data_IF_056113922967
#
_entry.id   IF_056113922967
#
_cell.length_a   1.000
_cell.length_b   1.000
_cell.length_c   1.000
_cell.angle_alpha   90.00
_cell.angle_beta   90.00
_cell.angle_gamma   90.00
#
_symmetry.space_group_name_H-M   'P 1'
#
loop_
_entity.id
_entity.type
_entity.pdbx_description
1 polymer ?
#
# COMPACT_ATOMS: atom_id res chain seq x y z
N UNK A 1 -1.60 -70.73 -2.69
CA UNK A 1 -1.94 -69.73 -3.09
C UNK A 1 -0.76 -68.59 -3.84
N UNK A 2 -0.28 -68.71 -4.76
CA UNK A 2 1.14 -69.26 -5.01
C UNK A 2 2.01 -67.52 -5.33
N UNK A 3 2.75 -67.96 -4.90
CA UNK A 3 4.17 -66.91 -4.82
C UNK A 3 4.89 -66.34 -6.10
N UNK A 4 4.50 -67.36 -7.06
CA UNK A 4 4.85 -67.34 -8.76
C UNK A 4 4.41 -66.33 -9.43
N UNK A 5 2.38 -65.75 -8.60
CA UNK A 5 2.37 -64.88 -9.43
C UNK A 5 2.67 -63.44 -9.44
N UNK A 6 3.32 -63.45 -8.35
CA UNK A 6 3.80 -61.93 -8.22
C UNK A 6 4.97 -61.47 -8.73
N UNK A 7 5.86 -62.59 -9.14
CA UNK A 7 6.85 -62.21 -9.78
C UNK A 7 7.11 -62.07 -11.21
N UNK A 8 5.80 -62.89 -11.75
CA UNK A 8 5.76 -62.23 -13.10
C UNK A 8 4.81 -60.79 -13.38
N UNK A 9 4.57 -60.34 -12.24
CA UNK A 9 3.72 -58.84 -12.48
C UNK A 9 5.13 -58.02 -12.30
N UNK A 10 5.84 -58.28 -11.18
CA UNK A 10 6.85 -57.20 -10.90
C UNK A 10 7.95 -57.53 -12.42
N UNK A 11 7.84 -58.63 -12.89
CA UNK A 11 8.80 -58.67 -13.94
C UNK A 11 8.46 -57.51 -14.93
N UNK A 12 6.97 -57.44 -15.25
CA UNK A 12 6.54 -56.59 -16.42
C UNK A 12 6.75 -54.95 -16.22
N UNK A 13 6.63 -54.66 -15.15
CA UNK A 13 6.06 -53.42 -14.89
C UNK A 13 8.23 -52.70 -14.93
N UNK A 14 9.05 -53.48 -14.53
CA UNK A 14 10.30 -53.11 -15.09
C UNK A 14 10.00 -52.82 -16.08
N UNK A 15 9.96 -53.81 -17.15
CA UNK A 15 10.59 -53.70 -19.23
C UNK A 15 9.75 -52.33 -19.58
N UNK A 16 8.59 -51.56 -18.76
CA UNK A 16 8.20 -50.85 -19.10
C UNK A 16 8.88 -49.64 -18.88
N UNK A 17 9.55 -49.53 -17.64
CA UNK A 17 10.45 -48.45 -17.29
C UNK A 17 12.19 -48.64 -18.09
N UNK A 18 11.86 -48.97 -19.16
CA UNK A 18 12.95 -48.59 -19.89
C UNK A 18 13.65 -48.12 -19.72
N UNK A 19 14.77 -47.99 -18.72
CA UNK A 19 16.22 -47.69 -18.37
C UNK A 19 17.14 -46.96 -19.31
N UNK A 20 16.53 -45.72 -20.17
CA UNK A 20 16.84 -45.12 -21.29
C UNK A 20 18.13 -44.08 -20.22
N UNK A 21 19.48 -44.74 -19.84
CA UNK A 21 20.08 -43.81 -19.90
C UNK A 21 20.78 -42.62 -20.53
N UNK A 22 20.15 -42.10 -21.14
CA UNK A 22 20.19 -40.88 -22.14
C UNK A 22 21.79 -40.11 -21.23
N UNK A 23 22.90 -40.44 -21.47
CA UNK A 23 23.96 -39.62 -20.58
C UNK A 23 23.26 -38.00 -20.95
N UNK A 24 23.13 -37.53 -19.85
CA UNK A 24 23.02 -36.41 -19.32
C UNK A 24 24.41 -35.30 -20.22
N UNK A 25 24.50 -34.84 -21.07
CA UNK A 25 25.69 -34.17 -21.56
C UNK A 25 24.95 -32.99 -20.94
N UNK A 26 26.09 -32.60 -19.95
CA UNK A 26 26.10 -31.14 -19.20
C UNK A 26 26.53 -30.48 -20.59
N UNK A 27 25.10 -29.44 -20.95
CA UNK A 27 25.88 -28.19 -21.28
C UNK A 27 26.81 -27.61 -20.37
N UNK A 28 27.74 -27.90 -21.06
CA UNK A 28 28.90 -26.39 -20.53
C UNK A 28 28.30 -24.86 -20.46
N UNK A 29 27.33 -24.35 -20.71
CA UNK A 29 26.71 -23.75 -20.66
C UNK A 29 26.43 -22.79 -19.46
N UNK A 30 25.84 -23.78 -18.49
CA UNK A 30 25.73 -23.77 -17.01
C UNK A 30 26.91 -23.40 -16.29
N UNK A 31 27.83 -23.00 -16.54
CA UNK A 31 29.48 -22.48 -15.64
C UNK A 31 29.93 -21.44 -15.83
N UNK A 32 29.00 -20.41 -16.72
CA UNK A 32 29.23 -19.34 -16.99
C UNK A 32 28.97 -18.87 -15.38
N UNK A 33 29.75 -18.01 -15.06
CA UNK A 33 29.67 -17.14 -13.65
C UNK A 33 29.91 -15.38 -14.57
N UNK A 34 29.21 -14.74 -14.41
CA UNK A 34 30.05 -13.45 -14.94
C UNK A 34 30.60 -13.05 -14.25
N UNK A 35 32.14 -12.88 -14.61
CA UNK A 35 32.73 -11.88 -13.74
C UNK A 35 31.78 -11.12 -12.75
N UNK A 36 32.14 -10.56 -11.13
CA UNK A 36 31.91 -9.98 -10.31
C UNK A 36 30.80 -8.30 -10.58
N UNK A 37 31.30 -8.15 -12.21
CA UNK A 37 31.46 -6.75 -12.71
C UNK A 37 29.80 -6.16 -13.29
N UNK A 38 29.25 -7.88 -13.06
CA UNK A 38 27.51 -7.24 -13.75
C UNK A 38 26.36 -7.15 -12.75
N UNK A 39 26.62 -7.44 -11.57
CA UNK A 39 25.41 -7.22 -10.34
C UNK A 39 25.28 -6.02 -10.44
N UNK A 40 24.06 -5.35 -11.56
CA UNK A 40 23.75 -3.92 -11.34
C UNK A 40 22.99 -3.76 -9.88
N UNK A 41 24.41 -2.64 -9.20
CA UNK A 41 23.34 -2.28 -7.88
C UNK A 41 22.43 -2.24 -7.85
N UNK A 42 21.63 -2.51 -6.76
CA UNK A 42 20.47 -2.42 -6.60
C UNK A 42 20.26 -1.18 -5.59
N UNK A 43 20.53 0.08 -7.02
CA UNK A 43 20.24 1.58 -6.22
C UNK A 43 19.08 2.06 -6.45
N UNK A 44 18.64 2.30 -5.03
CA UNK A 44 16.84 3.07 -5.05
C UNK A 44 17.54 4.45 -5.52
N UNK A 45 16.77 4.48 -6.65
CA UNK A 45 16.77 6.47 -6.99
C UNK A 45 17.32 6.73 -6.25
N UNK A 46 18.06 8.14 -6.61
CA UNK A 46 18.36 8.95 -6.12
C UNK A 46 16.68 10.03 -5.59
N UNK A 47 16.66 9.97 -4.25
CA UNK A 47 15.72 10.51 -3.92
C UNK A 47 15.55 12.15 -4.64
N UNK A 48 14.49 12.60 -5.35
CA UNK A 48 13.79 13.60 -6.30
C UNK A 48 14.17 14.72 -5.77
N UNK A 49 14.28 15.07 -4.35
CA UNK A 49 14.33 16.64 -3.61
C UNK A 49 16.03 16.34 -4.31
N UNK A 50 16.20 18.26 -4.71
CA UNK A 50 17.77 18.38 -4.67
C UNK A 50 18.38 18.44 -3.13
N UNK A 51 19.44 19.01 -3.68
CA UNK A 51 20.25 19.49 -2.28
C UNK A 51 19.73 20.39 -1.62
N UNK A 52 19.79 20.20 -0.14
CA UNK A 52 19.38 20.76 0.74
C UNK A 52 19.87 22.12 1.31
N UNK A 53 18.94 23.23 0.21
CA UNK A 53 19.61 24.62 0.40
C UNK A 53 18.67 25.65 2.06
N UNK A 54 20.03 25.71 2.99
CA UNK A 54 19.24 26.28 4.45
C UNK A 54 18.89 27.74 4.05
N UNK A 55 17.73 27.75 4.72
CA UNK A 55 17.04 29.50 4.58
C UNK A 55 16.82 29.18 6.29
N UNK A 56 16.56 30.76 6.31
CA UNK A 56 16.36 31.52 7.96
C UNK A 56 14.51 31.20 7.92
N UNK A 57 13.88 31.62 6.92
CA UNK A 57 12.52 31.57 6.67
C UNK A 57 11.93 30.24 6.62
N UNK A 58 10.39 29.84 7.07
CA UNK A 58 9.86 28.54 6.85
C UNK A 58 9.61 28.55 5.30
N UNK A 59 9.29 27.45 4.15
CA UNK A 59 8.92 27.51 3.18
C UNK A 59 7.74 27.22 2.83
N UNK A 60 6.97 26.99 4.07
CA UNK A 60 5.51 26.36 4.28
C UNK A 60 4.68 27.97 4.23
N UNK A 61 3.91 27.77 3.43
CA UNK A 61 2.71 28.51 3.33
C UNK A 61 1.30 28.33 3.85
N UNK A 62 0.51 28.47 4.81
CA UNK A 62 -0.70 27.52 5.34
C UNK A 62 -1.70 28.05 4.18
N UNK A 63 -1.89 27.22 3.45
CA UNK A 63 -3.69 27.16 2.72
C UNK A 63 -4.56 26.71 3.39
N UNK A 64 -5.57 27.55 3.13
CA UNK A 64 -6.75 26.88 3.54
C UNK A 64 -7.79 25.75 2.89
N UNK A 65 -7.96 25.00 3.38
CA UNK A 65 -8.54 23.44 3.00
C UNK A 65 -9.65 24.35 2.03
N UNK A 66 -10.09 23.89 0.79
CA UNK A 66 -11.49 24.57 0.18
C UNK A 66 -11.91 22.95 -0.19
N UNK A 67 -13.35 23.26 0.20
CA UNK A 67 -14.64 22.06 -0.33
C UNK A 67 -14.10 21.02 0.93
N UNK A 68 -14.18 19.87 1.03
CA UNK A 68 -14.08 18.81 1.88
C UNK A 68 -12.89 18.78 2.84
N UNK A 69 -13.44 18.13 4.14
CA UNK A 69 -12.14 18.06 5.46
C UNK A 69 -11.08 16.94 5.04
N UNK A 70 -11.98 15.98 4.21
CA UNK A 70 -11.53 14.36 4.47
C UNK A 70 -10.28 14.30 2.84
N UNK A 71 -10.54 14.53 2.00
CA UNK A 71 -9.44 14.55 0.92
C UNK A 71 -8.19 15.41 0.72
N UNK A 72 -8.88 16.95 1.14
CA UNK A 72 -7.79 17.83 1.60
C UNK A 72 -7.23 18.30 2.94
N UNK A 73 -6.39 17.13 3.21
CA UNK A 73 -5.75 17.32 4.71
C UNK A 73 -4.74 18.40 4.82
N UNK A 74 -4.96 19.36 5.61
CA UNK A 74 -3.43 20.52 6.66
C UNK A 74 -2.62 19.63 7.41
N UNK A 75 -1.51 20.23 7.00
CA UNK A 75 -0.60 19.57 8.17
C UNK A 75 -0.89 19.76 9.12
N UNK A 76 -0.60 18.91 10.17
CA UNK A 76 -0.78 18.60 11.41
C UNK A 76 0.13 19.70 12.12
N UNK A 77 0.71 20.98 12.11
CA UNK A 77 1.77 21.49 12.90
C UNK A 77 1.17 22.73 14.09
N UNK A 78 1.74 22.74 15.54
CA UNK A 78 1.49 23.19 16.43
C UNK A 78 1.30 25.16 15.81
N UNK A 79 2.11 25.76 15.09
CA UNK A 79 1.98 26.29 14.54
C UNK A 79 1.13 27.55 13.81
N UNK A 80 0.04 26.24 13.31
CA UNK A 80 -1.03 26.28 12.33
C UNK A 80 -2.55 26.35 13.55
N UNK A 81 -3.40 26.91 13.44
CA UNK A 81 -4.71 27.31 14.40
C UNK A 81 -5.31 26.14 13.74
N UNK A 82 -6.31 25.40 14.35
CA UNK A 82 -7.35 24.36 14.44
C UNK A 82 -8.38 25.05 14.09
N UNK A 83 -9.32 24.33 13.35
CA UNK A 83 -10.45 24.81 13.13
C UNK A 83 -11.63 25.35 14.47
N UNK A 84 -12.09 26.49 14.56
CA UNK A 84 -12.97 26.87 15.46
C UNK A 84 -13.83 26.11 16.08
N UNK A 85 -14.26 26.20 17.30
CA UNK A 85 -15.40 24.93 17.92
C UNK A 85 -16.64 25.75 17.23
N UNK A 86 -16.87 26.49 16.87
CA UNK A 86 -18.18 26.82 16.16
C UNK A 86 -18.53 26.60 14.79
N UNK A 87 -17.43 25.50 14.57
CA UNK A 87 -17.82 24.78 12.82
C UNK A 87 -18.04 23.19 12.96
N UNK A 88 -19.66 23.57 12.95
CA UNK A 88 -20.27 21.89 12.95
C UNK A 88 -20.22 21.15 11.37
N UNK A 89 -18.93 19.98 11.66
CA UNK A 89 -18.76 19.27 10.41
C UNK A 89 -20.16 17.71 10.56
N UNK A 90 -20.97 17.91 10.37
CA UNK A 90 -22.34 16.80 9.09
C UNK A 90 -22.30 16.08 8.38
N UNK A 91 -22.39 15.05 8.63
CA UNK A 91 -22.04 13.52 7.42
C UNK A 91 -23.37 13.29 7.39
N UNK A 92 -23.76 12.95 6.38
CA UNK A 92 -25.45 12.57 5.91
C UNK A 92 -25.35 11.31 4.65
N UNK A 93 -25.80 10.51 4.76
CA UNK A 93 -25.66 9.40 3.79
C UNK A 93 -27.21 9.90 3.00
N UNK A 94 -27.27 9.43 1.78
CA UNK A 94 -28.43 9.09 0.84
C UNK A 94 -28.41 8.25 0.44
N UNK A 95 -29.49 7.54 0.38
CA UNK A 95 -29.74 6.73 -0.29
C UNK A 95 -29.20 5.97 -1.52
N UNK A 96 -28.76 6.67 -2.24
CA UNK A 96 -27.74 6.75 -3.99
C UNK A 96 -26.40 6.43 -3.65
N UNK A 97 -26.30 5.54 -2.32
CA UNK A 97 -24.55 5.45 -1.61
C UNK A 97 -24.17 6.51 -1.42
N UNK A 98 -24.22 7.75 -1.61
CA UNK A 98 -23.35 8.97 -1.53
C UNK A 98 -23.15 9.87 -0.27
N UNK A 99 -22.01 9.59 0.52
CA UNK A 99 -22.31 11.01 1.59
C UNK A 99 -21.97 12.02 1.43
N UNK A 100 -22.91 13.21 1.90
CA UNK A 100 -22.54 14.32 1.72
C UNK A 100 -21.97 14.96 2.80
N UNK A 101 -21.19 15.89 3.05
CA UNK A 101 -20.53 16.71 3.94
C UNK A 101 -20.67 18.19 3.90
N UNK A 102 -21.33 18.62 4.76
CA UNK A 102 -21.54 19.97 5.28
C UNK A 102 -20.50 20.51 6.41
N UNK A 103 -20.41 21.57 6.20
CA UNK A 103 -19.48 22.56 7.61
C UNK A 103 -20.28 23.80 7.63
N UNK A 104 -21.04 23.86 9.18
CA UNK A 104 -22.39 24.80 8.97
C UNK A 104 -21.15 25.90 10.25
N UNK A 105 -21.93 27.12 10.63
CA UNK A 105 -21.48 27.84 11.59
C UNK A 105 -22.98 28.43 11.84
N UNK A 106 -23.19 27.55 12.90
CA UNK A 106 -24.91 27.97 12.76
C UNK A 106 -25.51 27.35 11.99
N UNK A 107 -26.61 28.22 11.29
CA UNK A 107 -27.62 27.79 10.26
C UNK A 107 -26.75 27.64 9.38
N UNK A 108 -26.06 28.40 9.19
CA UNK A 108 -25.41 28.83 7.24
C UNK A 108 -24.15 27.45 7.08
N UNK A 109 -24.34 27.31 5.56
CA UNK A 109 -23.45 26.23 4.99
C UNK A 109 -22.29 26.90 4.75
N UNK A 110 -20.91 26.92 6.09
CA UNK A 110 -19.62 27.79 5.59
C UNK A 110 -18.82 27.30 4.23
N UNK A 111 -19.23 26.69 3.61
CA UNK A 111 -18.18 26.29 2.48
C UNK A 111 -19.24 25.18 1.48
N UNK A 112 -19.08 25.08 0.18
CA UNK A 112 -20.12 24.04 -0.77
C UNK A 112 -19.70 22.60 0.04
N UNK A 113 -20.75 22.10 -0.01
CA UNK A 113 -20.83 20.66 0.34
C UNK A 113 -19.85 19.62 -0.43
N UNK A 114 -19.42 18.68 -0.07
CA UNK A 114 -19.00 18.11 -1.05
C UNK A 114 -19.31 16.43 -0.53
N UNK A 115 -19.81 15.53 -1.85
CA UNK A 115 -19.77 14.29 -1.77
C UNK A 115 -18.84 13.16 -2.11
N UNK A 116 -18.78 12.00 -1.14
CA UNK A 116 -18.04 11.25 -1.19
C UNK A 116 -18.78 9.78 -1.85
N UNK A 117 -18.18 8.92 -2.28
CA UNK A 117 -18.53 7.96 -2.45
C UNK A 117 -18.25 6.82 -1.23
N UNK A 118 -19.08 5.73 -1.05
CA UNK A 118 -19.16 4.82 0.05
C UNK A 118 -17.40 4.26 0.23
N UNK A 119 -16.62 4.04 -1.45
CA UNK A 119 -15.36 3.50 -1.03
C UNK A 119 -14.25 4.58 -0.71
N UNK A 120 -14.69 5.58 -1.18
CA UNK A 120 -14.12 6.81 -0.56
C UNK A 120 -13.84 7.09 0.90
N UNK A 121 -15.06 6.63 1.16
CA UNK A 121 -15.54 6.59 3.28
C UNK A 121 -14.55 5.64 3.28
N UNK A 122 -14.83 4.62 3.55
CA UNK A 122 -13.93 3.00 3.51
C UNK A 122 -12.99 3.36 3.57
N UNK A 123 -12.32 3.93 2.55
CA UNK A 123 -10.75 3.49 2.44
C UNK A 123 -10.27 5.21 3.22
N UNK A 124 -11.15 6.14 3.48
CA UNK A 124 -10.49 7.10 4.52
C UNK A 124 -10.55 6.69 6.02
N UNK A 125 -11.36 5.75 6.40
CA UNK A 125 -11.86 5.25 7.81
C UNK A 125 -10.65 3.97 7.89
N UNK A 126 -10.17 3.76 7.19
CA UNK A 126 -8.99 2.29 7.44
C UNK A 126 -7.77 3.49 7.23
N UNK A 127 -7.28 4.48 6.59
CA UNK A 127 -6.36 5.31 6.93
C UNK A 127 -6.36 5.60 8.14
N UNK A 128 -7.66 5.91 8.88
CA UNK A 128 -7.65 6.53 10.44
C UNK A 128 -7.62 5.58 11.02
N UNK A 129 -7.53 4.22 10.98
CA UNK A 129 -7.47 3.36 11.90
C UNK A 129 -5.96 3.17 12.14
N UNK A 130 -5.26 3.23 10.85
CA UNK A 130 -3.87 2.95 10.50
C UNK A 130 -3.48 3.83 11.47
N UNK A 131 -3.52 5.51 11.43
CA UNK A 131 -2.85 6.36 12.31
C UNK A 131 -2.74 6.47 13.52
N UNK A 132 -4.53 6.03 13.81
CA UNK A 132 -4.68 5.99 15.45
C UNK A 132 -3.83 4.77 15.56
N UNK A 133 -3.69 3.39 15.11
CA UNK A 133 -2.88 2.23 16.04
C UNK A 133 -1.22 2.73 15.81
N UNK A 134 -0.83 3.59 14.96
CA UNK A 134 0.08 4.36 15.06
C UNK A 134 0.55 5.52 15.80
N UNK A 135 -0.14 5.93 16.11
CA UNK A 135 -0.07 6.89 17.29
C UNK A 135 -0.34 6.26 18.50
N UNK A 136 -0.98 5.25 18.71
CA UNK A 136 -1.22 4.67 20.13
C UNK A 136 -0.14 3.84 20.55
N UNK A 137 0.82 3.49 19.23
CA UNK A 137 2.31 2.96 19.43
C UNK A 137 3.51 3.57 19.95
N UNK A 138 3.36 4.70 19.26
CA UNK A 138 4.18 5.76 19.07
C UNK A 138 3.96 6.52 20.65
N UNK A 139 2.95 6.74 21.32
CA UNK A 139 2.77 7.12 22.91
C UNK A 139 3.18 6.51 23.15
N UNK A 140 3.65 5.26 23.67
CA UNK A 140 4.15 4.14 24.43
C UNK A 140 3.08 3.82 25.22
N UNK A 141 2.56 2.37 24.93
CA UNK A 141 1.58 2.17 26.41
C UNK A 141 2.56 1.91 27.92
#
# INVERSE_FOLDING_TARGET
MNSKAYIIIFLSVALFFGWEAEAITLDESFLYIPSPDTIAEDTIPPDSVGPYEPSYTPTYQPDYRFGDPFSNRTSSSPLLLSDPSSIDLQVEYDSGINYTVYERIGDVNFRPMTSMSFEEYDKYNDQQIVNDYFKERSAGL
#
